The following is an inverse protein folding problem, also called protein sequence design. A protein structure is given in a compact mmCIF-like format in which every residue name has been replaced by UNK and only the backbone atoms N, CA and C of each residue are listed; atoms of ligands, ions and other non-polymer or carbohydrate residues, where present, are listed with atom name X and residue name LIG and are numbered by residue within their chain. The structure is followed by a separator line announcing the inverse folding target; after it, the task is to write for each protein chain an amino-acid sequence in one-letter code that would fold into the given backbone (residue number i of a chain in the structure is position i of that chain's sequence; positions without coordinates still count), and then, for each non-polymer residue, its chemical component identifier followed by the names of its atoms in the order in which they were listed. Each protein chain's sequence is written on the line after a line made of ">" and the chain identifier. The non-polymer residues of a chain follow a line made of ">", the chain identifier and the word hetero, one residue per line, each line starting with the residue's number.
data_IF_335058884629
#
_entry.id   IF_335058884629
#
_cell.length_a   1.000
_cell.length_b   1.000
_cell.length_c   1.000
_cell.angle_alpha   90.00
_cell.angle_beta   90.00
_cell.angle_gamma   90.00
#
_symmetry.space_group_name_H-M   'P 1'
#
loop_
_entity.id
_entity.type
_entity.pdbx_description
1 polymer ?
#
# COMPACT_ATOMS: atom_id res chain seq x y z
N UNK A 1 20.13 -20.13 -19.87
CA UNK A 1 20.14 -21.33 -20.55
C UNK A 1 20.21 -22.25 -19.61
N UNK A 2 18.75 -22.81 -19.85
CA UNK A 2 18.49 -24.21 -19.54
C UNK A 2 18.72 -25.78 -20.68
N UNK A 3 19.16 -26.50 -19.97
CA UNK A 3 19.10 -27.88 -21.04
C UNK A 3 18.04 -28.76 -20.24
N UNK A 4 18.06 -29.72 -21.12
CA UNK A 4 17.20 -30.87 -20.33
C UNK A 4 16.21 -31.92 -21.47
N UNK A 5 14.87 -32.50 -20.76
CA UNK A 5 14.26 -33.13 -21.71
C UNK A 5 13.52 -32.45 -22.69
N UNK A 6 13.13 -32.68 -24.03
CA UNK A 6 12.78 -31.63 -24.98
C UNK A 6 10.97 -31.51 -24.58
N UNK A 7 10.61 -32.72 -23.93
CA UNK A 7 9.07 -32.58 -23.52
C UNK A 7 8.77 -31.78 -22.21
N UNK A 8 10.02 -31.05 -21.61
CA UNK A 8 9.37 -30.21 -20.30
C UNK A 8 10.27 -28.69 -21.35
N UNK A 9 11.07 -28.88 -21.42
CA UNK A 9 11.35 -27.27 -22.48
C UNK A 9 10.72 -26.89 -23.64
N UNK A 10 10.02 -27.90 -24.23
CA UNK A 10 8.64 -27.62 -25.03
C UNK A 10 7.72 -27.09 -24.92
N UNK A 11 7.61 -27.26 -23.17
CA UNK A 11 6.23 -26.76 -22.46
C UNK A 11 6.88 -25.57 -21.43
N UNK A 12 7.60 -25.08 -21.47
CA UNK A 12 8.16 -24.07 -20.89
C UNK A 12 8.72 -23.23 -21.44
N UNK A 13 7.97 -21.69 -21.47
CA UNK A 13 7.70 -20.62 -21.76
C UNK A 13 8.71 -19.49 -20.33
N UNK A 14 8.26 -19.66 -19.35
CA UNK A 14 9.03 -19.36 -18.38
C UNK A 14 9.23 -19.98 -17.29
N UNK A 15 10.11 -19.04 -16.03
CA UNK A 15 10.36 -20.15 -14.75
C UNK A 15 10.11 -18.87 -13.91
N UNK A 16 8.71 -19.09 -13.56
CA UNK A 16 8.12 -18.55 -11.92
C UNK A 16 9.25 -18.25 -10.97
N UNK A 17 9.74 -17.08 -10.82
CA UNK A 17 10.58 -17.06 -9.56
C UNK A 17 9.62 -17.09 -7.72
N UNK A 18 8.79 -16.10 -8.09
CA UNK A 18 7.82 -15.81 -6.73
C UNK A 18 6.87 -14.94 -7.01
N UNK A 19 5.93 -14.97 -6.34
CA UNK A 19 5.16 -13.51 -5.93
C UNK A 19 5.48 -12.26 -4.78
N UNK A 20 5.52 -11.29 -6.17
CA UNK A 20 5.47 -9.75 -5.04
C UNK A 20 4.15 -8.72 -4.61
N UNK A 21 4.36 -8.74 -3.52
CA UNK A 21 3.52 -7.22 -3.59
C UNK A 21 3.66 -6.32 -3.38
N UNK A 22 3.13 -5.80 -4.66
CA UNK A 22 3.42 -4.21 -4.77
C UNK A 22 3.23 -2.88 -3.96
N UNK A 23 2.24 -3.42 -2.91
CA UNK A 23 2.09 -2.83 -2.00
C UNK A 23 2.60 -2.29 -0.73
N UNK A 24 4.31 -3.33 -0.49
CA UNK A 24 5.18 -3.27 0.04
C UNK A 24 6.38 -1.99 -0.34
N UNK A 25 6.33 -2.08 -2.33
CA UNK A 25 7.61 -1.16 -2.64
C UNK A 25 7.02 0.29 -1.88
N UNK A 26 8.43 0.67 -1.09
CA UNK A 26 8.20 2.22 -1.27
C UNK A 26 9.14 2.72 -2.24
N UNK A 27 9.22 4.23 -2.13
CA UNK A 27 9.66 5.34 -2.88
C UNK A 27 11.41 4.74 -3.44
N UNK A 28 11.89 3.86 -2.73
CA UNK A 28 13.36 3.59 -2.54
C UNK A 28 13.60 2.49 -3.15
N UNK A 29 14.14 2.07 -4.54
CA UNK A 29 14.70 1.21 -4.75
C UNK A 29 14.84 -0.17 -4.13
N UNK A 30 13.99 -0.85 -4.24
CA UNK A 30 13.98 -2.00 -3.22
C UNK A 30 14.46 -3.56 -3.86
N UNK A 31 15.64 -3.88 -3.54
CA UNK A 31 16.16 -5.29 -4.38
C UNK A 31 15.94 -6.50 -3.49
N UNK A 32 15.01 -7.65 -4.47
CA UNK A 32 14.61 -8.63 -4.09
C UNK A 32 15.79 -9.67 -5.10
N UNK A 33 16.27 -10.60 -4.36
CA UNK A 33 17.32 -11.62 -4.93
C UNK A 33 16.03 -13.19 -4.88
N UNK A 34 15.65 -13.76 -5.56
CA UNK A 34 15.06 -15.13 -5.99
C UNK A 34 15.77 -15.91 -6.19
N UNK A 35 15.62 -16.99 -5.82
CA UNK A 35 16.46 -18.69 -6.36
C UNK A 35 15.59 -19.12 -7.61
N UNK A 36 16.59 -19.30 -8.42
CA UNK A 36 16.52 -19.85 -9.86
C UNK A 36 16.19 -21.35 -9.68
N UNK A 37 14.68 -21.61 -9.34
CA UNK A 37 14.45 -23.27 -9.16
C UNK A 37 14.39 -23.46 -10.68
N UNK A 38 15.04 -24.95 -11.50
CA UNK A 38 15.00 -25.26 -12.66
C UNK A 38 13.78 -26.39 -12.53
N UNK A 39 13.46 -26.73 -12.94
CA UNK A 39 12.23 -28.39 -13.10
C UNK A 39 13.20 -29.42 -12.89
N UNK A 40 12.66 -30.58 -12.37
CA UNK A 40 13.19 -31.84 -12.23
C UNK A 40 13.84 -32.39 -13.81
N UNK A 41 14.63 -32.63 -14.07
CA UNK A 41 15.15 -33.28 -15.17
C UNK A 41 16.00 -32.16 -16.25
N UNK A 42 15.71 -30.96 -15.98
CA UNK A 42 16.57 -29.95 -16.64
C UNK A 42 17.87 -29.39 -15.81
N UNK A 43 18.60 -29.05 -16.35
CA UNK A 43 20.17 -28.33 -15.99
C UNK A 43 20.20 -27.23 -16.22
N UNK A 44 20.75 -26.18 -15.57
CA UNK A 44 21.26 -24.69 -15.70
C UNK A 44 22.07 -24.44 -16.28
N UNK A 45 22.44 -24.16 -17.43
CA UNK A 45 23.93 -24.17 -18.37
C UNK A 45 24.47 -22.67 -18.19
N UNK A 46 23.63 -21.90 -17.74
CA UNK A 46 23.69 -20.36 -17.54
C UNK A 46 24.63 -20.41 -16.12
N UNK A 47 24.82 -21.20 -15.18
CA UNK A 47 25.50 -20.87 -13.63
C UNK A 47 24.85 -19.71 -13.09
N UNK A 48 23.88 -18.80 -13.51
CA UNK A 48 23.57 -18.34 -12.81
C UNK A 48 21.87 -19.00 -11.86
N UNK A 49 22.25 -18.88 -10.64
CA UNK A 49 21.39 -19.17 -9.66
C UNK A 49 20.21 -18.69 -8.81
N UNK A 50 20.74 -17.39 -8.99
CA UNK A 50 19.76 -16.17 -8.52
C UNK A 50 19.39 -15.18 -9.47
N UNK A 51 18.03 -14.62 -9.26
CA UNK A 51 17.31 -13.53 -9.86
C UNK A 51 17.46 -12.29 -8.99
N UNK A 52 17.74 -11.18 -9.57
CA UNK A 52 17.82 -9.65 -8.52
C UNK A 52 16.83 -9.16 -9.57
N UNK A 53 15.94 -8.64 -8.35
CA UNK A 53 14.68 -8.18 -9.52
C UNK A 53 14.66 -6.58 -8.30
N UNK A 54 14.81 -5.53 -8.69
CA UNK A 54 14.60 -3.97 -8.65
C UNK A 54 13.35 -3.63 -9.06
N UNK A 55 12.97 -2.70 -8.27
CA UNK A 55 11.74 -2.19 -8.04
C UNK A 55 11.96 -0.92 -7.29
N UNK A 56 11.70 0.50 -8.15
CA UNK A 56 11.56 1.46 -7.95
C UNK A 56 10.96 2.57 -8.69
N UNK A 57 10.81 3.57 -8.03
CA UNK A 57 10.12 5.04 -8.69
C UNK A 57 10.77 6.53 -8.89
N UNK A 58 11.92 6.04 -9.71
CA UNK A 58 12.92 7.28 -9.93
C UNK A 58 12.40 7.78 -9.83
N UNK A 59 11.37 8.39 -10.40
CA UNK A 59 10.94 9.75 -10.70
C UNK A 59 9.66 10.04 -9.51
N UNK A 60 9.65 9.27 -8.87
CA UNK A 60 8.72 9.47 -7.30
C UNK A 60 9.37 10.21 -6.12
N UNK A 61 8.88 11.82 -5.84
CA UNK A 61 9.12 12.17 -4.85
C UNK A 61 7.72 11.65 -3.41
N UNK A 62 8.43 11.71 -2.58
CA UNK A 62 7.69 11.21 -0.74
C UNK A 62 7.81 12.10 -0.45
N UNK A 63 7.08 12.65 0.60
CA UNK A 63 6.83 13.50 1.71
C UNK A 63 5.17 13.43 2.81
N UNK A 64 5.35 13.69 4.25
CA UNK A 64 4.98 13.24 5.31
C UNK A 64 4.46 14.40 5.27
N UNK A 65 2.49 14.39 5.14
CA UNK A 65 2.01 16.06 5.12
C UNK A 65 0.91 15.22 6.04
N UNK A 66 0.80 16.37 7.14
CA UNK A 66 -0.15 16.13 7.98
C UNK A 66 -0.96 16.92 7.94
N UNK A 67 -2.25 15.95 7.94
CA UNK A 67 -3.83 16.76 8.23
C UNK A 67 -4.69 17.04 9.09
N UNK A 68 -5.27 17.53 9.33
CA UNK A 68 -6.39 17.71 10.28
C UNK A 68 -7.48 17.81 9.62
N UNK A 69 -7.85 16.88 8.29
CA UNK A 69 -9.30 17.19 7.82
C UNK A 69 -9.34 15.33 7.56
N UNK A 70 -10.01 15.18 9.16
CA UNK A 70 -10.70 14.06 9.14
C UNK A 70 -11.68 13.80 9.42
N UNK A 71 -12.60 13.04 8.80
CA UNK A 71 -14.01 12.68 8.94
C UNK A 71 -14.30 10.99 9.22
N UNK A 72 -15.55 11.43 9.41
CA UNK A 72 -16.50 9.71 9.95
C UNK A 72 -17.70 9.39 9.18
N UNK A 73 -17.60 8.91 8.29
CA UNK A 73 -19.07 8.20 7.53
C UNK A 73 -20.17 7.40 8.26
N UNK A 74 -20.79 6.75 7.68
CA UNK A 74 -21.80 5.97 8.30
C UNK A 74 -21.86 5.84 9.74
N UNK A 75 -21.47 6.97 10.50
CA UNK A 75 -22.14 7.27 11.82
C UNK A 75 -23.68 7.13 12.25
N UNK A 76 -24.14 6.64 12.78
CA UNK A 76 -25.29 6.13 12.70
C UNK A 76 -25.50 7.60 13.87
N UNK A 77 -27.06 7.95 13.05
CA UNK A 77 -27.21 9.34 13.41
C UNK A 77 -28.09 9.75 15.05
N UNK A 78 -28.47 8.59 15.60
CA UNK A 78 -28.88 8.25 16.89
C UNK A 78 -27.36 8.51 17.70
N UNK A 79 -26.38 8.16 17.77
CA UNK A 79 -24.99 8.14 18.29
C UNK A 79 -24.09 9.67 18.12
N UNK A 80 -23.58 10.30 18.98
CA UNK A 80 -22.48 11.38 18.50
C UNK A 80 -21.39 10.87 18.69
N UNK A 81 -20.89 10.02 17.40
CA UNK A 81 -19.21 9.52 17.48
C UNK A 81 -17.95 11.10 17.64
N UNK A 82 -17.86 11.02 18.81
CA UNK A 82 -16.46 11.74 19.02
C UNK A 82 -15.08 11.27 18.36
N UNK A 83 -14.74 12.10 17.67
CA UNK A 83 -13.44 12.01 16.66
C UNK A 83 -12.05 12.26 17.80
N UNK A 84 -11.51 11.18 18.36
CA UNK A 84 -10.03 11.63 19.28
C UNK A 84 -9.18 12.10 18.33
N UNK A 85 -8.84 11.46 17.65
CA UNK A 85 -8.08 11.60 16.61
C UNK A 85 -7.88 13.19 15.98
N UNK A 86 -7.27 14.41 16.22
CA UNK A 86 -7.40 14.92 15.40
C UNK A 86 -6.86 15.90 14.35
N UNK A 87 -5.62 15.15 14.25
CA UNK A 87 -4.24 15.17 13.35
C UNK A 87 -3.99 13.87 12.72
N UNK A 88 -3.56 13.83 12.05
CA UNK A 88 -3.00 12.69 11.13
C UNK A 88 -1.47 13.21 10.06
N UNK A 89 -0.75 12.47 10.65
CA UNK A 89 0.81 12.27 9.33
C UNK A 89 0.33 10.96 8.81
N UNK A 90 0.31 11.63 7.19
CA UNK A 90 0.21 10.14 6.31
C UNK A 90 0.95 11.07 4.96
N UNK A 91 1.72 9.65 4.58
CA UNK A 91 3.14 9.53 3.66
C UNK A 91 2.42 9.30 2.50
N UNK A 92 2.77 10.51 1.30
CA UNK A 92 2.36 10.33 0.21
C UNK A 92 3.41 10.68 -1.05
N UNK A 93 3.34 10.24 -2.36
CA UNK A 93 4.33 9.69 -3.11
C UNK A 93 3.57 10.20 -4.51
N UNK A 94 4.41 11.12 -5.60
CA UNK A 94 3.77 11.50 -6.28
C UNK A 94 4.92 12.03 -7.15
N UNK A 95 4.75 12.41 -8.14
CA UNK A 95 6.03 13.50 -9.04
C UNK A 95 6.25 14.91 -8.44
N UNK A 96 7.40 15.08 -8.82
CA UNK A 96 7.88 16.65 -7.87
C UNK A 96 6.52 17.73 -8.31
N UNK A 97 6.64 17.74 -9.81
CA UNK A 97 5.77 18.57 -9.59
C UNK A 97 3.79 17.91 -8.99
N UNK A 98 3.64 17.26 -9.08
CA UNK A 98 2.31 16.82 -8.60
C UNK A 98 2.35 17.50 -6.95
N UNK A 99 3.64 17.01 -6.24
CA UNK A 99 3.38 17.12 -4.67
C UNK A 99 3.96 18.37 -4.26
N UNK A 100 4.30 19.46 -5.51
CA UNK A 100 4.04 20.86 -5.47
C UNK A 100 2.74 21.35 -4.52
N UNK A 101 2.96 22.40 -3.63
CA UNK A 101 2.08 22.96 -3.22
C UNK A 101 0.59 22.01 -2.54
N UNK A 102 0.78 20.52 -2.31
CA UNK A 102 0.24 19.64 -1.55
C UNK A 102 0.33 20.31 -0.07
N UNK A 103 -0.87 20.44 0.45
CA UNK A 103 -1.15 20.57 2.07
C UNK A 103 -1.78 19.92 2.45
N UNK A 104 -1.77 19.77 4.25
CA UNK A 104 -2.78 18.90 4.76
C UNK A 104 -4.34 19.02 4.39
N UNK A 105 -4.91 20.30 4.03
CA UNK A 105 -6.26 20.58 3.76
C UNK A 105 -6.61 19.51 2.34
N UNK A 106 -5.35 19.76 1.43
CA UNK A 106 -5.41 18.55 0.08
C UNK A 106 -5.81 17.26 0.90
N UNK A 107 -5.64 16.82 1.80
CA UNK A 107 -5.37 15.34 2.36
C UNK A 107 -6.54 15.13 3.14
N UNK A 108 -7.43 14.09 2.70
CA UNK A 108 -8.46 14.01 3.49
C UNK A 108 -8.53 12.71 4.38
N UNK A 109 -8.96 12.13 5.08
CA UNK A 109 -8.85 11.10 6.21
C UNK A 109 -10.42 10.68 6.02
N UNK A 110 -10.77 9.50 5.66
CA UNK A 110 -12.36 9.21 5.89
C UNK A 110 -12.23 7.73 6.38
N UNK A 111 -12.91 7.50 7.73
CA UNK A 111 -13.13 6.34 8.50
C UNK A 111 -14.63 6.08 8.39
N UNK A 112 -14.88 4.80 7.60
CA UNK A 112 -16.05 4.45 7.39
C UNK A 112 -16.87 3.67 9.00
N UNK A 113 -18.03 3.69 9.54
CA UNK A 113 -18.49 2.82 10.60
C UNK A 113 -19.57 1.94 10.08
N UNK A 114 -19.96 1.90 9.15
CA UNK A 114 -21.03 0.87 8.62
C UNK A 114 -20.67 -0.39 8.76
N UNK A 115 -19.89 -0.85 9.19
CA UNK A 115 -19.41 -2.37 9.85
C UNK A 115 -19.18 -2.42 11.45
N UNK A 116 -19.07 -1.75 11.74
CA UNK A 116 -19.21 -1.26 13.29
C UNK A 116 -20.08 -1.35 14.00
N UNK A 117 -20.28 -2.33 15.08
CA UNK A 117 -21.61 -2.52 15.72
C UNK A 117 -21.23 -1.88 16.94
N UNK A 118 -22.56 -1.13 17.26
CA UNK A 118 -22.69 0.06 17.95
C UNK A 118 -22.30 -0.02 19.31
N UNK A 119 -21.64 -0.55 20.43
CA UNK A 119 -21.75 -0.79 21.33
C UNK A 119 -21.15 0.63 22.19
N UNK A 120 -20.94 1.27 23.12
CA UNK A 120 -20.29 2.03 23.59
C UNK A 120 -18.89 1.68 24.05
N UNK A 121 -17.84 2.92 23.67
CA UNK A 121 -16.30 2.16 23.82
C UNK A 121 -15.44 2.89 22.77
N UNK A 122 -14.16 2.83 23.08
CA UNK A 122 -13.17 3.70 22.42
C UNK A 122 -12.84 2.50 21.26
N UNK A 123 -12.73 2.95 20.02
CA UNK A 123 -12.49 2.06 18.90
C UNK A 123 -11.68 2.74 18.36
N UNK A 124 -10.46 2.09 17.10
CA UNK A 124 -9.59 2.39 16.48
C UNK A 124 -9.96 1.63 15.17
N UNK A 125 -10.58 2.61 14.17
CA UNK A 125 -11.08 2.72 12.70
C UNK A 125 -10.35 2.72 12.03
N UNK A 126 -9.79 1.38 10.59
CA UNK A 126 -9.22 2.10 9.70
C UNK A 126 -9.62 3.40 8.90
N UNK A 127 -9.01 3.94 8.35
CA UNK A 127 -9.05 4.94 7.67
C UNK A 127 -8.83 5.18 5.85
N UNK A 128 -9.65 5.01 5.48
CA UNK A 128 -8.84 5.52 3.90
C UNK A 128 -8.01 7.12 3.87
N UNK A 129 -7.06 7.19 3.15
CA UNK A 129 -6.60 8.40 2.70
C UNK A 129 -7.27 9.02 1.21
N UNK A 130 -7.96 10.17 1.16
CA UNK A 130 -8.11 10.65 -0.12
C UNK A 130 -7.18 12.15 -0.40
N UNK A 131 -6.50 11.90 -1.38
CA UNK A 131 -5.44 12.97 -1.96
C UNK A 131 -6.28 14.24 -3.04
N UNK A 132 -6.42 14.45 -2.69
CA UNK A 132 -7.01 16.16 -4.05
C UNK A 132 -7.89 15.50 -5.29
N UNK A 133 -8.61 15.79 -5.75
CA UNK A 133 -9.30 15.72 -6.79
C UNK A 133 -8.37 15.75 -8.35
N UNK A 134 -8.20 15.11 -8.58
CA UNK A 134 -7.18 14.59 -10.27
C UNK A 134 -5.84 14.86 -9.90
N UNK A 135 -4.96 14.43 -9.11
CA UNK A 135 -3.64 14.10 -8.78
C UNK A 135 -3.44 12.50 -9.18
N UNK A 136 -2.33 12.07 -9.45
CA UNK A 136 -1.88 10.79 -9.38
C UNK A 136 -1.14 10.27 -8.71
N UNK A 137 -1.75 11.03 -6.97
CA UNK A 137 -0.66 11.23 -5.50
C UNK A 137 -1.04 9.75 -4.75
N UNK A 138 -0.10 8.50 -4.75
CA UNK A 138 -0.67 7.53 -4.35
C UNK A 138 -0.23 8.24 -2.13
N UNK A 139 -0.56 7.25 -1.53
CA UNK A 139 -0.78 6.67 -0.29
C UNK A 139 0.19 6.15 -0.01
N UNK A 140 1.25 5.71 0.94
CA UNK A 140 2.12 4.28 1.42
C UNK A 140 1.47 4.58 2.93
N UNK A 141 0.94 3.28 3.08
CA UNK A 141 0.85 2.68 4.03
C UNK A 141 -0.77 2.86 4.78
N UNK A 142 -0.76 2.00 6.13
CA UNK A 142 -2.20 1.76 6.68
C UNK A 142 -2.68 2.78 7.96
N UNK A 143 -3.73 3.21 7.94
CA UNK A 143 -3.94 4.59 8.87
C UNK A 143 -5.32 4.08 9.43
N UNK A 144 -4.97 4.40 10.90
CA UNK A 144 -6.26 4.30 11.48
C UNK A 144 -6.95 5.61 12.48
N UNK A 145 -7.66 5.63 12.84
CA UNK A 145 -8.57 6.53 13.65
C UNK A 145 -8.78 6.06 15.07
N UNK A 146 -9.05 7.01 15.94
CA UNK A 146 -9.50 6.55 17.01
C UNK A 146 -10.84 7.46 17.24
N UNK A 147 -11.69 7.30 17.49
CA UNK A 147 -13.21 7.40 18.17
C UNK A 147 -13.98 7.03 19.16
N UNK A 148 -14.85 7.80 19.81
CA UNK A 148 -14.99 7.62 20.93
C UNK A 148 -16.76 7.31 20.55
N UNK A 149 -17.30 6.51 21.48
CA UNK A 149 -18.92 6.25 20.88
C UNK A 149 -19.14 6.19 22.66
N UNK A 150 -20.34 7.59 23.23
CA UNK A 150 -20.46 7.36 24.49
C UNK A 150 -21.99 6.36 24.40
N UNK A 151 -22.21 6.35 25.68
CA UNK A 151 -23.13 5.32 26.45
C UNK A 151 -23.81 6.22 26.36
N UNK A 152 -25.25 6.83 25.60
CA UNK A 152 -26.57 6.65 25.44
C UNK A 152 -27.14 7.28 26.65
#
# INVERSE_FOLDING_TARGET
>A
MVSGDASILNDMDSIVLDSFDLLSVTTESTSHSYAILVPDGCENLSGVTRATLEIGYPDKTVADVTTHNIRVENASASRNVELLTQELSVRIFGTAAEMEGITGEDVAVVADLSDYAVASGTYMIPAQVRVGDGKTIGVSGTYQIQVRIPES
#
